data_IF_394806293929
#
_entry.id   IF_394806293929
#
_cell.length_a   1.000
_cell.length_b   1.000
_cell.length_c   1.000
_cell.angle_alpha   90.00
_cell.angle_beta   90.00
_cell.angle_gamma   90.00
#
_symmetry.space_group_name_H-M   'P 1'
#
loop_
_entity.id
_entity.type
_entity.pdbx_description
1 polymer ?
#
# COMPACT_ATOMS: atom_id res chain seq x y z
N UNK A 1 -33.31 17.74 -30.52
CA UNK A 1 -32.63 18.66 -30.03
C UNK A 1 -31.90 19.36 -30.99
N UNK A 2 -31.94 21.18 -31.47
CA UNK A 2 -31.03 21.77 -32.26
C UNK A 2 -29.37 21.48 -32.29
N UNK A 3 -28.95 21.48 -33.11
CA UNK A 3 -27.64 22.15 -33.42
C UNK A 3 -26.85 22.43 -32.59
N UNK A 4 -27.50 24.04 -32.06
CA UNK A 4 -27.02 24.90 -31.75
C UNK A 4 -26.91 24.61 -29.88
N UNK A 5 -28.63 23.66 -29.76
CA UNK A 5 -28.40 23.24 -28.54
C UNK A 5 -27.47 22.20 -27.88
N UNK A 6 -26.97 21.39 -29.00
CA UNK A 6 -26.28 20.14 -28.72
C UNK A 6 -25.03 21.28 -28.38
N UNK A 7 -24.77 21.82 -29.00
CA UNK A 7 -22.93 22.68 -29.19
C UNK A 7 -22.79 23.33 -27.62
N UNK A 8 -23.61 24.09 -27.47
CA UNK A 8 -23.91 24.41 -25.50
C UNK A 8 -24.00 24.15 -25.03
N UNK A 9 -24.93 22.52 -24.72
CA UNK A 9 -24.44 21.57 -23.89
C UNK A 9 -22.80 21.11 -23.98
N UNK A 10 -22.01 21.02 -25.00
CA UNK A 10 -20.99 20.38 -24.81
C UNK A 10 -20.05 21.21 -24.93
N UNK A 11 -20.24 22.82 -24.72
CA UNK A 11 -18.71 23.38 -24.11
C UNK A 11 -19.14 24.14 -23.02
N UNK A 12 -20.33 23.52 -22.36
CA UNK A 12 -20.82 23.85 -21.01
C UNK A 12 -20.17 22.50 -19.92
N UNK A 13 -20.30 21.09 -20.97
CA UNK A 13 -19.17 20.29 -20.39
C UNK A 13 -17.95 20.08 -20.42
N UNK A 14 -17.28 20.58 -21.31
CA UNK A 14 -15.80 21.13 -21.88
C UNK A 14 -15.40 21.82 -20.54
N UNK A 15 -16.45 23.22 -20.60
CA UNK A 15 -15.38 23.87 -19.53
C UNK A 15 -15.91 22.91 -17.83
N UNK A 16 -16.94 22.51 -17.86
CA UNK A 16 -16.91 21.78 -16.08
C UNK A 16 -15.48 20.47 -16.28
N UNK A 17 -15.17 20.09 -16.67
CA UNK A 17 -14.23 19.52 -17.54
C UNK A 17 -12.40 19.62 -17.18
N UNK A 18 -12.17 20.95 -17.90
CA UNK A 18 -11.71 21.92 -17.78
C UNK A 18 -11.25 22.08 -16.29
N UNK A 19 -12.32 22.76 -15.17
CA UNK A 19 -12.19 23.11 -14.14
C UNK A 19 -11.58 21.88 -13.10
N UNK A 20 -12.62 20.56 -13.28
CA UNK A 20 -12.00 19.69 -12.90
C UNK A 20 -10.65 19.09 -12.94
N UNK A 21 -9.98 19.34 -14.28
CA UNK A 21 -8.49 18.48 -14.41
C UNK A 21 -7.68 20.02 -14.01
N UNK A 22 -7.74 21.33 -13.85
CA UNK A 22 -6.84 21.92 -13.06
C UNK A 22 -6.55 21.95 -11.89
N UNK A 23 -6.55 20.77 -10.92
CA UNK A 23 -7.04 20.56 -9.81
C UNK A 23 -5.77 19.64 -9.94
N UNK A 24 -5.12 19.17 -11.18
CA UNK A 24 -4.51 17.48 -11.70
C UNK A 24 -3.03 18.13 -12.85
N UNK A 25 -2.29 17.93 -12.05
CA UNK A 25 -0.96 17.95 -12.75
C UNK A 25 0.03 17.09 -13.01
N UNK A 26 0.93 16.69 -14.08
CA UNK A 26 1.88 15.86 -14.25
C UNK A 26 2.98 16.88 -14.76
N UNK A 27 4.17 16.35 -14.14
CA UNK A 27 5.33 17.08 -14.28
C UNK A 27 6.41 16.62 -14.95
N UNK A 28 7.03 16.86 -15.65
CA UNK A 28 8.09 16.44 -16.64
C UNK A 28 8.77 15.51 -16.21
N UNK A 29 8.74 15.10 -15.27
CA UNK A 29 9.41 13.66 -14.20
C UNK A 29 7.95 12.50 -14.42
N UNK A 30 7.20 12.95 -14.11
CA UNK A 30 6.55 11.42 -14.20
C UNK A 30 5.61 12.08 -12.43
N UNK A 31 6.22 13.43 -11.81
CA UNK A 31 5.23 13.69 -10.29
C UNK A 31 4.16 14.22 -10.61
N UNK A 32 3.13 13.65 -9.63
CA UNK A 32 1.86 14.19 -9.68
C UNK A 32 1.61 14.91 -8.37
N UNK A 33 0.22 16.04 -9.26
CA UNK A 33 0.18 16.51 -8.19
C UNK A 33 -1.39 16.65 -8.30
N UNK A 34 -1.82 16.67 -7.01
CA UNK A 34 -3.42 16.86 -6.95
C UNK A 34 -4.09 17.89 -6.30
N UNK A 35 -4.69 18.31 -6.14
CA UNK A 35 -5.22 19.80 -5.26
C UNK A 35 -6.66 19.72 -5.20
N UNK A 36 -7.49 19.82 -4.25
CA UNK A 36 -9.40 20.04 -4.02
C UNK A 36 -9.59 19.31 -4.96
N UNK A 37 -9.64 17.90 -4.50
CA UNK A 37 -10.24 16.87 -5.95
C UNK A 37 -10.23 15.38 -5.34
N UNK A 38 -11.22 14.64 -5.13
CA UNK A 38 -11.28 13.32 -4.91
C UNK A 38 -10.65 12.40 -5.18
N UNK A 39 -9.54 11.47 -4.59
CA UNK A 39 -9.08 10.74 -4.98
C UNK A 39 -8.92 9.36 -4.37
N UNK A 40 -9.65 8.30 -5.58
CA UNK A 40 -10.40 7.01 -4.88
C UNK A 40 -9.17 6.28 -5.45
N UNK A 41 -8.73 5.85 -6.16
CA UNK A 41 -7.93 4.78 -6.40
C UNK A 41 -6.53 5.92 -7.24
N UNK A 42 -5.20 5.35 -7.15
CA UNK A 42 -4.05 6.14 -7.37
C UNK A 42 -2.83 5.25 -7.35
N UNK A 43 -2.35 4.60 -8.45
CA UNK A 43 -1.60 3.78 -9.18
C UNK A 43 -0.72 4.26 -10.03
N UNK A 44 0.54 4.40 -9.21
CA UNK A 44 1.62 4.70 -10.25
C UNK A 44 3.30 4.29 -11.29
N UNK A 45 3.29 2.92 -9.85
CA UNK A 45 4.14 2.00 -10.57
C UNK A 45 5.46 2.28 -11.03
N UNK A 46 6.01 3.23 -10.97
CA UNK A 46 6.97 4.18 -10.87
C UNK A 46 7.61 4.46 -10.16
N UNK A 47 8.88 5.28 -10.14
CA UNK A 47 9.29 6.36 -9.22
C UNK A 47 9.01 7.60 -9.59
N UNK A 48 8.05 8.18 -8.55
CA UNK A 48 7.56 9.22 -9.38
C UNK A 48 6.84 9.97 -7.75
N UNK A 49 7.17 11.45 -7.43
CA UNK A 49 6.71 11.94 -6.28
C UNK A 49 5.19 12.48 -6.27
N UNK A 50 4.19 12.44 -5.34
CA UNK A 50 2.81 12.80 -5.34
C UNK A 50 3.04 13.59 -4.65
N UNK A 51 2.26 14.78 -4.52
CA UNK A 51 1.75 15.81 -3.78
C UNK A 51 0.18 16.31 -3.88
N UNK A 52 -0.55 15.58 -2.90
CA UNK A 52 -2.19 15.70 -2.06
C UNK A 52 -2.39 17.07 -1.17
N UNK A 53 -3.20 17.83 -1.96
CA UNK A 53 -3.61 19.00 -0.82
C UNK A 53 -5.14 19.11 -0.76
N UNK A 54 -5.74 19.74 0.50
CA UNK A 54 -7.18 19.45 0.38
C UNK A 54 -8.34 18.12 -0.46
N UNK A 55 -7.62 17.28 -0.60
CA UNK A 55 -8.30 16.41 -1.44
C UNK A 55 -9.38 15.36 -0.06
N UNK A 56 -10.05 14.61 -0.72
CA UNK A 56 -10.45 13.13 -0.42
C UNK A 56 -9.89 11.96 -0.31
N UNK A 57 -8.98 11.45 0.21
CA UNK A 57 -8.10 10.30 -0.33
C UNK A 57 -8.76 8.77 -0.02
N UNK A 58 -8.58 8.09 -0.73
CA UNK A 58 -9.20 6.68 -0.45
C UNK A 58 -7.80 5.88 -0.59
N UNK A 59 -7.75 4.76 -1.53
CA UNK A 59 -6.86 4.11 -1.27
C UNK A 59 -5.62 4.14 -2.80
N UNK A 60 -4.33 4.73 -2.06
CA UNK A 60 -3.34 5.12 -3.06
C UNK A 60 -2.26 3.82 -2.77
N UNK A 61 -1.30 3.80 -4.09
CA UNK A 61 -0.75 2.78 -4.30
C UNK A 61 0.57 3.40 -4.56
N UNK A 62 1.97 3.07 -3.89
CA UNK A 62 3.27 4.25 -4.81
C UNK A 62 4.16 2.95 -5.14
N UNK A 63 4.73 3.42 -5.86
CA UNK A 63 6.05 2.84 -6.49
C UNK A 63 7.44 2.77 -5.24
N UNK A 64 8.34 1.81 -5.32
CA UNK A 64 9.67 1.84 -4.47
C UNK A 64 10.52 3.36 -4.69
N UNK A 65 10.93 4.14 -3.70
CA UNK A 65 11.66 5.56 -3.82
C UNK A 65 10.89 6.36 -3.95
N UNK A 66 9.47 6.56 -3.99
CA UNK A 66 8.43 7.42 -3.95
C UNK A 66 8.07 8.59 -2.99
N UNK A 67 8.52 9.65 -2.87
CA UNK A 67 7.77 10.49 -1.71
C UNK A 67 6.29 10.74 -1.96
N UNK A 68 5.50 10.92 -0.57
CA UNK A 68 4.36 11.35 -0.75
C UNK A 68 4.02 12.33 0.34
N UNK A 69 3.66 13.78 -0.29
CA UNK A 69 3.45 14.75 0.67
C UNK A 69 1.86 15.06 0.66
N UNK A 70 1.30 14.64 1.55
CA UNK A 70 -0.34 14.70 1.79
C UNK A 70 -0.15 16.27 2.71
N UNK A 71 -1.06 17.01 2.33
CA UNK A 71 -1.36 18.67 3.25
C UNK A 71 -3.18 18.79 3.61
N UNK A 72 -3.50 18.19 4.61
CA UNK A 72 -4.79 19.07 4.96
C UNK A 72 -6.05 18.27 4.13
N UNK A 73 -6.03 16.83 3.77
CA UNK A 73 -6.59 15.81 3.54
C UNK A 73 -7.20 14.94 4.66
N UNK A 74 -8.69 14.66 4.31
CA UNK A 74 -9.03 13.77 4.45
C UNK A 74 -8.76 12.06 4.05
N UNK A 75 -8.33 11.48 4.91
CA UNK A 75 -7.53 10.38 4.68
C UNK A 75 -8.35 9.03 5.14
N UNK A 76 -8.47 8.19 3.68
CA UNK A 76 -10.00 7.06 4.32
C UNK A 76 -8.84 5.39 5.03
N UNK A 77 -7.52 5.24 4.85
CA UNK A 77 -6.49 4.71 4.83
C UNK A 77 -5.22 5.14 4.40
N UNK A 78 -4.37 4.52 4.64
CA UNK A 78 -3.07 4.67 4.13
C UNK A 78 -1.94 3.78 3.95
N UNK A 79 -1.85 2.67 3.44
CA UNK A 79 -1.12 1.37 3.48
C UNK A 79 0.54 1.35 2.67
N UNK A 80 1.02 1.57 3.26
CA UNK A 80 2.81 1.63 2.92
C UNK A 80 2.93 0.59 2.54
N UNK A 81 3.62 0.34 1.11
CA UNK A 81 4.17 -1.72 0.37
C UNK A 81 5.40 -2.02 1.37
N UNK A 82 5.73 -1.54 2.70
CA UNK A 82 6.31 -2.15 3.31
C UNK A 82 5.83 -3.19 4.14
N UNK A 83 4.54 -3.21 4.35
CA UNK A 83 3.49 -4.38 5.22
C UNK A 83 3.89 -5.50 4.57
N UNK A 84 4.14 -5.52 2.89
CA UNK A 84 3.57 -6.70 2.13
C UNK A 84 5.18 -7.63 2.37
N UNK A 85 5.88 -6.98 2.67
CA UNK A 85 7.44 -7.39 2.64
C UNK A 85 7.54 -7.52 4.72
N UNK A 86 6.98 -6.91 5.29
CA UNK A 86 6.68 -7.41 6.95
C UNK A 86 5.85 -8.84 6.81
N UNK A 87 4.70 -8.83 5.97
CA UNK A 87 4.02 -10.18 6.10
C UNK A 87 4.68 -11.48 5.48
N UNK A 88 5.91 -11.10 4.44
CA UNK A 88 6.68 -12.11 4.17
C UNK A 88 7.95 -12.70 4.66
N UNK A 89 7.96 -11.50 5.43
CA UNK A 89 9.03 -12.00 6.86
C UNK A 89 8.52 -12.59 7.90
N UNK A 90 7.12 -12.28 8.14
CA UNK A 90 5.92 -12.95 9.51
C UNK A 90 6.31 -14.59 9.26
N UNK A 91 5.52 -14.65 7.67
CA UNK A 91 5.13 -16.14 7.32
C UNK A 91 6.43 -16.75 7.15
N UNK A 92 7.39 -16.21 7.40
CA UNK A 92 9.32 -16.85 7.20
C UNK A 92 9.45 -17.25 8.90
N UNK A 93 8.86 -16.40 9.75
CA UNK A 93 9.64 -16.55 10.88
C UNK A 93 8.33 -17.17 11.96
N UNK A 94 7.19 -17.34 11.49
CA UNK A 94 6.37 -18.42 11.75
C UNK A 94 6.72 -19.72 11.73
N UNK A 95 7.11 -19.81 9.90
CA UNK A 95 7.73 -21.48 10.09
C UNK A 95 8.99 -21.83 10.41
N UNK A 96 9.91 -20.74 10.85
CA UNK A 96 11.11 -21.08 11.45
C UNK A 96 11.11 -21.10 13.40
N UNK A 97 9.59 -20.96 13.65
CA UNK A 97 9.41 -21.05 15.05
C UNK A 97 8.62 -22.53 14.95
N UNK A 98 7.77 -22.72 14.67
CA UNK A 98 7.23 -24.19 14.27
C UNK A 98 8.21 -25.07 14.14
N UNK A 99 9.24 -25.13 13.21
CA UNK A 99 10.39 -25.85 13.25
C UNK A 99 11.69 -26.14 14.42
N UNK A 100 11.26 -25.42 15.30
CA UNK A 100 12.35 -24.62 16.55
C UNK A 100 11.51 -25.52 17.60
N UNK A 101 9.68 -25.64 17.61
CA UNK A 101 9.17 -26.04 18.86
C UNK A 101 9.27 -27.74 18.22
N UNK A 102 9.19 -28.54 17.15
CA UNK A 102 9.31 -29.86 16.69
C UNK A 102 10.79 -30.35 16.81
N UNK A 103 11.63 -29.55 17.03
CA UNK A 103 13.18 -29.66 17.55
C UNK A 103 13.31 -29.87 18.95
N UNK A 104 12.98 -29.09 19.62
CA UNK A 104 12.46 -28.97 21.07
C UNK A 104 12.08 -29.95 21.72
N UNK A 105 10.73 -30.44 21.02
CA UNK A 105 9.92 -31.51 21.52
C UNK A 105 10.93 -33.12 21.39
N UNK A 106 11.60 -32.82 20.39
CA UNK A 106 12.30 -34.49 20.37
C UNK A 106 13.60 -33.99 20.78
N UNK A 107 14.27 -33.06 21.13
CA UNK A 107 15.41 -33.05 22.42
C UNK A 107 14.84 -33.59 23.34
N UNK A 108 13.31 -33.10 23.96
CA UNK A 108 13.01 -33.19 25.59
C UNK A 108 12.90 -34.93 25.28
N UNK A 109 12.55 -35.57 24.21
CA UNK A 109 12.24 -36.94 23.97
C UNK A 109 13.25 -37.91 24.79
N UNK A 110 14.64 -37.61 24.04
CA UNK A 110 15.89 -37.91 23.89
C UNK A 110 16.40 -37.26 25.25
N UNK A 111 16.72 -36.49 25.86
CA UNK A 111 16.35 -36.53 27.08
C UNK A 111 16.12 -37.35 27.90
N UNK A 112 14.78 -37.42 27.77
CA UNK A 112 14.48 -37.80 28.98
C UNK A 112 14.51 -39.68 28.94
N UNK A 113 14.89 -40.46 27.58
CA UNK A 113 15.15 -41.65 27.41
C UNK A 113 16.90 -42.01 27.53
N UNK A 114 17.64 -40.51 27.51
CA UNK A 114 18.79 -40.62 28.73
C UNK A 114 19.09 -40.62 29.90
N UNK A 115 17.59 -39.98 30.40
CA UNK A 115 18.08 -40.18 31.80
C UNK A 115 17.22 -41.14 32.39
N UNK A 116 16.20 -42.00 31.43
CA UNK A 116 16.14 -43.36 31.86
C UNK A 116 17.05 -43.99 31.78
N UNK A 117 18.11 -44.28 30.67
CA UNK A 117 18.99 -45.49 30.25
C UNK A 117 20.10 -44.96 31.66
N UNK A 118 20.54 -43.72 32.12
CA UNK A 118 21.46 -43.72 33.42
C UNK A 118 20.52 -44.29 34.82
N UNK A 119 19.69 -43.72 34.89
CA UNK A 119 18.79 -44.75 36.27
C UNK A 119 18.95 -46.18 36.14
N UNK A 120 19.47 -47.01 34.72
CA UNK A 120 19.10 -48.78 34.96
C UNK A 120 21.01 -48.83 34.89
N UNK A 121 21.67 -47.79 35.36
CA UNK A 121 23.04 -48.29 35.12
C UNK A 121 23.37 -48.10 36.74
N UNK A 122 22.90 -47.16 36.95
CA UNK A 122 23.28 -46.86 39.00
C UNK A 122 22.59 -47.72 39.74
#
# INVERSE_FOLDING_TARGET
>A
MDEKEYIKQLEERITALEEKLNNIGVGVNGNITMTQCSIHNLDTRHECDIKLGNCSIGDIQIGRNCDIDVKECSIGTAINCDVDEAEDCIEELEERLEELEENMDELVSKMEEVEEELDEVE
#
